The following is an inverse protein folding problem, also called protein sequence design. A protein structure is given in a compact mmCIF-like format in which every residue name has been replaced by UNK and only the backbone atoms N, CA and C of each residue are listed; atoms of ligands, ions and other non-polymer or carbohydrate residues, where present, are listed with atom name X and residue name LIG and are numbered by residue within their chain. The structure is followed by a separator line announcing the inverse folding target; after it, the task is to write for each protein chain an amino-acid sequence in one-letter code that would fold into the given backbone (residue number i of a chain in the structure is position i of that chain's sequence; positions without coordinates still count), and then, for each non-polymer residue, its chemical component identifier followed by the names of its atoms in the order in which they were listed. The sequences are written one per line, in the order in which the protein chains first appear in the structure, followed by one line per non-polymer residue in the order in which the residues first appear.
data_IF_634361412894
#
_entry.id   IF_634361412894
#
_cell.length_a   1.000
_cell.length_b   1.000
_cell.length_c   1.000
_cell.angle_alpha   90.00
_cell.angle_beta   90.00
_cell.angle_gamma   90.00
#
_symmetry.space_group_name_H-M   'P 1'
#
loop_
_entity.id
_entity.type
_entity.pdbx_description
1 polymer ?
#
# COMPACT_ATOMS: atom_id res chain seq x y z
N UNK A 1 12.14 5.62 -9.16
CA UNK A 1 13.10 6.02 -8.09
C UNK A 1 13.76 4.90 -7.41
N UNK A 2 15.10 5.24 -7.56
CA UNK A 2 15.64 3.89 -6.82
C UNK A 2 15.67 3.87 -5.56
N UNK A 3 14.88 4.63 -5.13
CA UNK A 3 14.52 5.13 -3.73
C UNK A 3 13.84 4.10 -2.62
N UNK A 4 12.84 4.00 -3.41
CA UNK A 4 11.39 3.06 -2.93
C UNK A 4 11.87 1.96 -2.44
N UNK A 5 12.05 1.59 -1.08
CA UNK A 5 11.89 -0.14 -0.48
C UNK A 5 10.80 -0.46 -0.91
N UNK A 6 11.19 -2.19 -1.70
CA UNK A 6 10.06 -2.49 -1.97
C UNK A 6 9.21 -3.12 -0.71
N UNK A 7 8.13 -2.97 -0.76
CA UNK A 7 6.90 -3.52 0.21
C UNK A 7 7.39 -4.73 0.72
N UNK A 8 7.57 -6.04 0.44
CA UNK A 8 7.91 -6.65 1.48
C UNK A 8 8.96 -6.71 1.90
N UNK A 9 10.53 -5.70 1.70
CA UNK A 9 11.58 -5.72 2.67
C UNK A 9 10.65 -4.48 3.85
N UNK A 10 9.66 -3.59 3.56
CA UNK A 10 9.46 -3.19 4.61
C UNK A 10 8.81 -3.65 5.55
N UNK A 11 8.04 -4.65 5.14
CA UNK A 11 7.00 -5.60 6.14
C UNK A 11 8.15 -5.80 6.74
N UNK A 12 9.24 -6.83 6.52
CA UNK A 12 10.25 -7.50 6.95
C UNK A 12 10.90 -6.55 8.42
N UNK A 13 11.15 -5.15 7.54
CA UNK A 13 11.40 -4.26 8.33
C UNK A 13 11.15 -4.09 9.82
N UNK A 14 9.79 -4.14 9.77
CA UNK A 14 8.60 -3.70 10.42
C UNK A 14 8.06 -4.84 11.29
N UNK A 15 8.69 -5.93 10.79
CA UNK A 15 8.10 -6.99 11.82
C UNK A 15 9.29 -7.21 12.93
N UNK A 16 10.65 -7.42 12.44
CA UNK A 16 11.96 -7.42 12.70
C UNK A 16 12.21 -6.34 13.65
N UNK A 17 11.74 -5.30 14.06
CA UNK A 17 12.30 -3.96 14.74
C UNK A 17 10.94 -3.07 15.38
N UNK A 18 9.79 -4.14 14.73
CA UNK A 18 8.22 -3.97 15.78
C UNK A 18 7.87 -2.36 15.53
N UNK A 19 8.25 -2.00 14.19
CA UNK A 19 7.36 -0.48 14.29
C UNK A 19 6.47 -1.04 13.18
N UNK A 20 5.55 -0.05 13.17
CA UNK A 20 4.45 0.04 11.85
C UNK A 20 4.90 0.62 11.07
N UNK A 21 4.23 -0.02 9.82
CA UNK A 21 4.43 0.41 8.37
C UNK A 21 4.00 2.31 8.10
N UNK A 22 2.89 2.50 8.91
CA UNK A 22 2.49 4.44 9.03
C UNK A 22 3.89 4.89 9.52
N UNK A 23 4.48 4.48 10.87
CA UNK A 23 5.22 5.25 11.73
C UNK A 23 6.63 5.13 10.76
N UNK A 24 7.38 4.10 9.93
CA UNK A 24 7.81 4.32 9.24
C UNK A 24 8.37 5.16 8.61
N UNK A 25 6.72 5.03 7.48
CA UNK A 25 6.77 6.14 6.37
C UNK A 25 6.42 7.32 6.88
N UNK A 26 6.01 7.70 7.77
CA UNK A 26 5.97 9.01 8.75
C UNK A 26 3.90 9.38 8.46
N UNK A 27 3.66 8.25 8.13
CA UNK A 27 1.87 8.62 8.19
C UNK A 27 1.28 8.90 9.61
N UNK A 28 2.12 8.77 10.31
CA UNK A 28 1.50 8.89 11.83
C UNK A 28 2.96 8.74 12.52
N UNK A 29 2.36 9.54 14.32
CA UNK A 29 4.12 10.28 15.00
C UNK A 29 3.75 8.96 15.98
N UNK A 30 3.09 8.40 16.34
CA UNK A 30 3.09 7.18 17.20
C UNK A 30 3.58 5.88 16.57
N UNK A 31 4.06 5.08 17.27
CA UNK A 31 4.46 3.40 16.32
C UNK A 31 2.82 3.33 17.38
N UNK A 32 2.44 2.33 16.39
CA UNK A 32 0.94 1.53 16.57
C UNK A 32 1.30 -0.09 15.79
N UNK A 33 2.68 -0.21 16.65
CA UNK A 33 2.84 -1.38 15.21
C UNK A 33 1.87 -2.78 15.35
N UNK A 34 0.96 -3.42 15.02
CA UNK A 34 0.65 -4.50 14.70
C UNK A 34 1.38 -5.48 13.95
N UNK A 35 0.86 -6.54 14.73
CA UNK A 35 1.51 -7.96 13.66
C UNK A 35 1.01 -8.42 12.70
N UNK A 36 1.65 -8.26 11.18
CA UNK A 36 1.14 -8.61 10.36
C UNK A 36 1.97 -10.06 10.02
N UNK A 37 1.20 -11.09 9.76
CA UNK A 37 1.42 -12.22 9.06
C UNK A 37 1.90 -12.77 7.90
N UNK A 38 0.89 -12.82 7.20
CA UNK A 38 1.53 -12.68 5.75
C UNK A 38 1.24 -11.80 4.63
N UNK A 39 2.07 -11.19 3.87
CA UNK A 39 0.99 -10.48 3.00
C UNK A 39 0.74 -11.16 1.25
N UNK A 40 -0.78 -10.95 1.56
CA UNK A 40 -1.44 -12.09 0.12
C UNK A 40 -1.76 -10.80 -0.51
N UNK A 41 -1.22 -10.99 -2.22
CA UNK A 41 -1.32 -10.28 -3.24
C UNK A 41 -2.82 -10.09 -3.51
N UNK A 42 -3.60 -11.14 -3.28
CA UNK A 42 -5.52 -10.95 -3.75
C UNK A 42 -6.05 -10.28 -2.54
N UNK A 43 -5.67 -10.47 -1.40
CA UNK A 43 -6.27 -9.64 -0.32
C UNK A 43 -6.01 -8.35 -0.43
N UNK A 44 -4.81 -7.95 -0.55
CA UNK A 44 -4.68 -6.58 -0.69
C UNK A 44 -5.03 -5.93 -2.06
N UNK A 45 -4.90 -6.36 -3.41
CA UNK A 45 -5.85 -6.09 -4.24
C UNK A 45 -7.28 -5.68 -4.25
N UNK A 46 -7.98 -7.01 -3.18
CA UNK A 46 -9.30 -6.66 -3.04
C UNK A 46 -9.58 -5.51 -2.32
N UNK A 47 -8.81 -4.96 -1.46
CA UNK A 47 -8.87 -4.07 -0.20
C UNK A 47 -8.77 -2.86 -0.77
N UNK A 48 -7.67 -2.64 -2.21
CA UNK A 48 -7.29 -1.41 -3.16
C UNK A 48 -8.63 -1.59 -4.00
N UNK A 49 -9.17 -2.27 -4.59
CA UNK A 49 -10.39 -2.02 -5.49
C UNK A 49 -11.50 -1.77 -4.71
N UNK A 50 -11.60 -2.26 -3.04
CA UNK A 50 -12.44 -1.46 -2.49
C UNK A 50 -12.26 -0.20 -2.08
N UNK A 51 -11.35 0.39 -1.43
CA UNK A 51 -10.99 1.31 -1.34
C UNK A 51 -11.14 2.73 -2.95
N UNK A 52 -10.89 2.03 -3.74
CA UNK A 52 -10.91 2.72 -4.71
C UNK A 52 -12.60 2.85 -5.02
N UNK A 53 -13.59 1.92 -5.05
CA UNK A 53 -14.86 2.13 -5.62
C UNK A 53 -15.48 2.94 -4.32
N UNK A 54 -14.73 3.26 -2.69
CA UNK A 54 -15.37 3.84 -2.07
C UNK A 54 -14.92 5.76 -2.30
N UNK A 55 -13.85 5.86 -2.78
CA UNK A 55 -13.53 6.83 -3.07
C UNK A 55 -14.02 7.38 -4.37
N UNK A 56 -15.06 6.59 -5.23
CA UNK A 56 -15.39 7.16 -6.50
C UNK A 56 -14.66 7.68 -7.74
N UNK A 57 -12.99 6.59 -7.92
CA UNK A 57 -12.41 6.71 -8.41
C UNK A 57 -12.19 5.71 -9.74
N UNK A 58 -11.68 5.64 -10.90
CA UNK A 58 -11.09 4.66 -12.18
C UNK A 58 -10.04 4.41 -11.45
N UNK A 59 -9.51 3.69 -12.03
CA UNK A 59 -8.21 2.69 -11.88
C UNK A 59 -7.71 3.65 -12.78
N UNK A 60 -7.42 4.24 -14.05
CA UNK A 60 -6.76 5.22 -14.59
C UNK A 60 -6.56 6.31 -13.40
N UNK A 61 -7.65 7.23 -12.94
CA UNK A 61 -7.60 8.29 -12.06
C UNK A 61 -6.34 7.78 -10.99
N UNK A 62 -6.59 6.76 -10.49
CA UNK A 62 -5.72 6.13 -8.78
C UNK A 62 -4.33 5.72 -9.57
N UNK A 63 -4.24 5.21 -11.23
CA UNK A 63 -3.08 4.73 -11.45
C UNK A 63 -1.83 6.21 -11.77
N UNK A 64 -2.65 7.46 -11.86
CA UNK A 64 -2.62 8.84 -12.59
C UNK A 64 -1.40 9.48 -11.21
N UNK A 65 -2.03 9.10 -9.89
CA UNK A 65 -2.29 9.85 -8.85
C UNK A 65 -0.52 9.36 -8.16
N UNK A 66 -0.34 7.77 -8.59
CA UNK A 66 0.83 7.32 -8.55
C UNK A 66 1.89 7.23 -9.92
N UNK A 67 1.63 7.63 -10.68
CA UNK A 67 2.44 7.75 -11.57
C UNK A 67 3.09 6.54 -12.11
N UNK A 68 1.93 5.69 -12.43
CA UNK A 68 1.86 4.55 -12.96
C UNK A 68 0.82 4.10 -14.02
N UNK A 69 0.99 3.01 -15.18
CA UNK A 69 -0.01 2.98 -15.94
C UNK A 69 -1.15 2.32 -14.85
N UNK A 70 -2.44 2.11 -15.99
CA UNK A 70 -3.73 1.66 -15.86
C UNK A 70 -3.27 0.19 -15.37
N UNK A 71 -3.03 -0.34 -16.54
CA UNK A 71 -2.84 -1.72 -16.61
C UNK A 71 -1.69 -2.06 -15.31
N UNK A 72 -1.04 -1.21 -15.04
CA UNK A 72 0.33 -1.62 -13.95
C UNK A 72 -0.61 -1.15 -12.54
N UNK A 73 -1.38 -0.75 -12.60
CA UNK A 73 -2.36 -0.88 -11.16
C UNK A 73 -3.49 -1.87 -11.13
N UNK A 74 -3.91 -2.18 -12.56
CA UNK A 74 -4.99 -3.11 -12.42
C UNK A 74 -4.42 -4.62 -12.23
N UNK A 75 -2.99 -5.03 -12.27
CA UNK A 75 -2.51 -5.96 -12.04
C UNK A 75 -2.44 -6.24 -10.64
N UNK A 76 -2.70 -4.79 -9.72
CA UNK A 76 -2.42 -4.51 -8.54
C UNK A 76 -3.96 -5.39 -8.02
N UNK A 77 -4.77 -4.61 -8.51
CA UNK A 77 -6.39 -5.12 -7.77
C UNK A 77 -6.37 -6.83 -7.95
N UNK A 78 -5.82 -7.00 -9.36
CA UNK A 78 -6.20 -8.69 -9.68
C UNK A 78 -5.93 -9.65 -9.09
N UNK A 79 -4.45 -8.94 -7.88
CA UNK A 79 -3.29 -9.86 -7.35
C UNK A 79 -2.87 -10.12 -7.93
N UNK A 80 -2.67 -10.05 -9.20
CA UNK A 80 -0.73 -10.62 -10.08
C UNK A 80 0.52 -10.15 -9.36
N UNK A 81 0.39 -8.75 -8.89
CA UNK A 81 1.42 -8.30 -8.43
C UNK A 81 1.13 -7.72 -7.26
N UNK A 82 2.47 -7.78 -5.90
CA UNK A 82 2.36 -6.85 -5.29
C UNK A 82 2.54 -5.50 -5.35
N UNK A 83 1.43 -4.61 -5.09
CA UNK A 83 1.86 -2.67 -5.44
C UNK A 83 3.30 -2.67 -4.42
N UNK A 84 4.15 -1.46 -4.93
CA UNK A 84 5.33 -1.20 -4.37
C UNK A 84 4.95 0.01 -3.50
N UNK A 85 6.21 0.28 -2.27
CA UNK A 85 5.68 0.65 -1.39
C UNK A 85 5.18 2.09 -1.01
N UNK A 86 5.55 2.79 -2.40
CA UNK A 86 5.84 3.97 -3.11
C UNK A 86 4.44 4.09 -2.95
N UNK A 87 4.03 3.57 -4.11
CA UNK A 87 2.10 3.02 -4.79
C UNK A 87 1.54 3.53 -3.31
N UNK A 88 1.83 2.10 -2.55
CA UNK A 88 0.70 2.12 -1.12
C UNK A 88 0.98 3.66 -0.46
N UNK A 89 1.96 4.12 -0.19
CA UNK A 89 2.11 5.86 0.18
C UNK A 89 1.57 6.25 0.19
N UNK A 90 1.52 6.99 -1.37
CA UNK A 90 0.86 7.49 -2.48
C UNK A 90 -0.83 7.72 -1.97
N UNK A 91 -1.14 6.72 -2.09
CA UNK A 91 -2.46 6.32 -2.25
C UNK A 91 -2.63 6.92 -0.94
N UNK A 92 -2.35 6.59 0.45
CA UNK A 92 -2.55 6.18 1.96
C UNK A 92 -2.52 7.93 2.10
N UNK A 93 -1.60 8.76 1.50
CA UNK A 93 -1.45 9.95 1.56
C UNK A 93 -2.46 10.86 1.42
N UNK A 94 -2.39 10.66 -0.19
CA UNK A 94 -3.18 11.50 -0.71
C UNK A 94 -4.89 11.13 -0.04
N UNK A 95 -4.88 10.12 0.38
CA UNK A 95 -6.67 9.75 0.89
C UNK A 95 -7.30 9.80 2.23
N UNK A 96 -5.93 9.95 3.25
CA UNK A 96 -5.84 9.92 4.41
C UNK A 96 -6.11 8.35 5.25
N UNK A 97 -5.69 7.53 4.28
CA UNK A 97 -5.31 5.77 4.82
C UNK A 97 -4.12 5.46 5.43
N UNK A 98 -4.65 4.06 6.32
CA UNK A 98 -3.33 3.43 6.94
C UNK A 98 -2.53 2.33 5.97
N UNK A 99 -1.42 2.35 6.12
CA UNK A 99 -0.87 1.31 4.90
C UNK A 99 -0.87 0.15 5.75
N UNK A 100 -0.82 -0.03 7.05
CA UNK A 100 -1.00 -1.29 8.08
C UNK A 100 -2.54 -1.88 7.22
N UNK A 101 -3.21 -1.05 7.88
CA UNK A 101 -4.89 -1.51 7.20
C UNK A 101 -5.12 -2.42 5.53
N UNK A 102 -4.41 -1.88 5.16
CA UNK A 102 -4.48 -2.19 3.44
C UNK A 102 -3.49 -3.51 3.38
N UNK A 103 -2.34 -3.70 4.47
CA UNK A 103 -1.40 -5.00 3.94
C UNK A 103 -1.66 -6.26 5.45
N UNK A 104 -3.09 -5.61 6.01
CA UNK A 104 -3.41 -6.84 7.04
C UNK A 104 -3.50 -7.88 6.18
#
# INVERSE_FOLDING_TARGET
NHDTMPLNKLVKFSKLYKYSLDYITGLKRMNTYIELSTLDKKKIGNKLKEIRSKLGLTQQQIANECNISQTTYSNYEVGLYLPSSLVLYTICYNHGLSMDEIVK
#
